data_IF_690396454742
#
_entry.id   IF_690396454742
#
_cell.length_a   1.000
_cell.length_b   1.000
_cell.length_c   1.000
_cell.angle_alpha   90.00
_cell.angle_beta   90.00
_cell.angle_gamma   90.00
#
_symmetry.space_group_name_H-M   'P 1'
#
loop_
_entity.id
_entity.type
_entity.pdbx_description
1 polymer ?
#
# COMPACT_ATOMS: atom_id res chain seq x y z
N UNK A 1 31.90 38.62 1.53
CA UNK A 1 30.80 37.81 0.36
C UNK A 1 31.01 36.36 0.70
N UNK A 2 32.05 35.01 0.93
CA UNK A 2 31.96 33.88 1.70
C UNK A 2 31.10 33.71 2.33
N UNK A 3 30.89 34.62 3.49
CA UNK A 3 30.09 34.00 4.99
C UNK A 3 28.57 34.22 3.96
N UNK A 4 28.21 34.95 3.33
CA UNK A 4 26.78 34.92 2.82
C UNK A 4 26.35 33.81 1.63
N UNK A 5 27.36 33.18 1.48
CA UNK A 5 27.49 32.00 0.18
C UNK A 5 27.22 30.87 1.40
N UNK A 6 28.24 30.77 2.03
CA UNK A 6 28.39 29.73 3.19
C UNK A 6 27.05 29.89 3.88
N UNK A 7 26.15 30.82 4.48
CA UNK A 7 24.72 30.72 5.09
C UNK A 7 23.85 30.49 3.97
N UNK A 8 23.69 30.67 2.23
CA UNK A 8 22.45 30.49 1.51
C UNK A 8 22.78 28.76 1.70
N UNK A 9 24.38 28.41 1.24
CA UNK A 9 24.46 26.73 1.47
C UNK A 9 23.92 25.95 2.17
N UNK A 10 24.08 26.64 3.32
CA UNK A 10 24.11 25.81 4.61
C UNK A 10 22.31 25.75 4.94
N UNK A 11 21.56 26.93 4.51
CA UNK A 11 20.13 26.68 4.42
C UNK A 11 19.48 26.12 3.01
N UNK A 12 20.00 26.10 2.55
CA UNK A 12 19.54 24.94 1.10
C UNK A 12 19.80 23.25 1.44
N UNK A 13 20.83 23.29 2.20
CA UNK A 13 21.19 21.81 3.35
C UNK A 13 20.01 21.46 4.15
N UNK A 14 19.51 22.23 4.79
CA UNK A 14 18.61 21.80 5.99
C UNK A 14 16.83 21.95 5.45
N UNK A 15 17.03 22.87 4.49
CA UNK A 15 15.56 22.91 4.04
C UNK A 15 15.69 20.88 2.69
N UNK A 16 16.64 20.86 2.48
CA UNK A 16 17.11 19.67 1.69
C UNK A 16 16.73 18.38 2.41
N UNK A 17 17.17 18.30 3.59
CA UNK A 17 17.50 17.62 4.46
C UNK A 17 15.27 17.16 5.79
N UNK A 18 14.60 18.11 5.73
CA UNK A 18 12.90 18.43 5.94
C UNK A 18 12.53 17.69 5.07
N UNK A 19 13.05 17.64 3.75
CA UNK A 19 11.67 16.88 2.97
C UNK A 19 11.18 15.31 2.80
N UNK A 20 12.46 14.72 4.04
CA UNK A 20 12.89 13.39 3.67
C UNK A 20 11.71 12.50 4.46
N UNK A 21 11.16 13.12 5.60
CA UNK A 21 10.13 12.56 6.43
C UNK A 21 8.71 12.10 5.35
N UNK A 22 8.53 11.80 3.87
CA UNK A 22 7.89 11.07 3.65
C UNK A 22 7.19 9.53 4.15
N UNK A 23 6.48 9.09 4.08
CA UNK A 23 5.25 8.01 5.27
C UNK A 23 6.62 6.85 4.42
N UNK A 24 7.61 6.10 4.72
CA UNK A 24 8.68 5.47 4.04
C UNK A 24 7.43 3.82 4.78
N UNK A 25 7.19 2.84 3.94
CA UNK A 25 6.90 1.50 4.61
C UNK A 25 8.18 0.85 4.78
N UNK A 26 7.99 0.60 6.23
CA UNK A 26 9.24 0.11 7.48
C UNK A 26 9.29 -0.79 6.56
N UNK A 27 11.09 -1.46 6.70
CA UNK A 27 11.78 -2.85 5.96
C UNK A 27 11.04 -3.70 6.27
N UNK A 28 10.50 -4.38 7.63
CA UNK A 28 9.96 -5.35 7.88
C UNK A 28 8.57 -5.59 7.37
N UNK A 29 8.00 -4.45 6.90
CA UNK A 29 6.46 -4.17 5.96
C UNK A 29 6.62 -4.72 4.51
N UNK A 30 7.56 -4.48 3.88
CA UNK A 30 7.82 -4.37 2.48
C UNK A 30 7.65 -5.93 1.96
N UNK A 31 7.34 -6.36 2.60
CA UNK A 31 6.74 -7.64 1.89
C UNK A 31 6.08 -8.69 3.34
N UNK A 32 4.31 -8.21 3.05
CA UNK A 32 3.45 -9.69 4.00
C UNK A 32 3.12 -10.90 3.25
N UNK A 33 3.25 -11.20 4.69
CA UNK A 33 2.33 -13.10 4.40
C UNK A 33 1.32 -12.76 4.91
N UNK A 34 0.12 -12.70 4.47
CA UNK A 34 -1.31 -13.08 4.82
C UNK A 34 -1.85 -14.18 4.49
N UNK A 35 -1.54 -15.22 6.00
CA UNK A 35 -2.02 -16.10 6.42
C UNK A 35 -3.47 -16.58 6.11
N UNK A 36 -4.18 -17.41 5.15
CA UNK A 36 -5.89 -17.25 4.93
C UNK A 36 -5.96 -19.26 4.95
N UNK A 37 -7.17 -19.33 4.94
CA UNK A 37 -7.75 -21.01 4.87
C UNK A 37 -7.71 -21.23 3.28
N UNK A 38 -7.42 -20.40 2.15
CA UNK A 38 -7.12 -21.03 1.03
C UNK A 38 -5.68 -21.19 0.78
N UNK A 39 -4.69 -20.75 1.03
CA UNK A 39 -3.39 -20.62 1.32
C UNK A 39 -2.73 -19.06 1.73
N UNK A 40 -1.61 -18.82 1.69
CA UNK A 40 -0.88 -17.61 1.99
C UNK A 40 -0.86 -16.86 0.78
N UNK A 41 -1.07 -15.24 0.90
CA UNK A 41 -1.46 -13.91 -0.01
C UNK A 41 0.09 -13.44 0.56
N UNK A 42 0.89 -13.61 -0.85
CA UNK A 42 2.15 -12.50 -0.31
C UNK A 42 2.07 -10.89 -0.87
N UNK A 43 1.89 -10.05 -0.52
CA UNK A 43 1.54 -8.93 -0.39
C UNK A 43 2.79 -7.60 -0.53
N UNK A 44 3.44 -7.86 -1.64
CA UNK A 44 4.80 -6.80 -1.86
C UNK A 44 4.37 -4.87 -1.88
N UNK A 45 4.41 -4.20 -1.12
CA UNK A 45 4.14 -2.73 -0.83
C UNK A 45 4.84 -1.92 -2.28
N UNK A 46 6.18 -2.12 -2.60
CA UNK A 46 6.79 -1.87 -3.64
C UNK A 46 5.89 -1.78 -4.96
N UNK A 47 5.36 -3.32 -5.04
CA UNK A 47 4.98 -3.86 -6.23
C UNK A 47 3.12 -3.29 -6.50
N UNK A 48 2.85 -2.13 -5.32
CA UNK A 48 1.51 -1.58 -5.64
C UNK A 48 1.57 -0.52 -5.18
N UNK A 49 2.43 0.40 -4.34
CA UNK A 49 2.68 1.79 -4.23
C UNK A 49 3.75 2.84 -4.93
N UNK A 50 4.43 1.41 -5.79
CA UNK A 50 5.14 1.98 -6.73
C UNK A 50 4.48 2.37 -8.39
N UNK A 51 3.18 1.99 -8.31
CA UNK A 51 2.17 2.60 -9.19
C UNK A 51 1.63 3.66 -9.47
N UNK A 52 1.61 4.44 -10.82
CA UNK A 52 1.64 5.48 -10.57
C UNK A 52 -0.04 5.92 -10.40
N UNK A 53 -0.39 6.80 -9.51
CA UNK A 53 -1.65 7.29 -9.28
C UNK A 53 -2.25 6.01 -7.97
N UNK A 54 -1.31 5.40 -7.17
CA UNK A 54 -1.56 4.54 -6.10
C UNK A 54 -1.04 5.34 -4.83
N UNK A 55 -1.80 5.62 -3.77
CA UNK A 55 -1.13 6.29 -2.60
C UNK A 55 -1.72 5.70 -1.62
N UNK A 56 -0.95 6.06 -0.60
CA UNK A 56 -1.31 5.33 0.65
C UNK A 56 -2.62 5.21 1.40
N UNK A 57 -3.15 5.92 1.29
CA UNK A 57 -4.85 6.11 1.08
C UNK A 57 -5.71 4.87 0.56
N UNK A 58 -4.88 4.99 -0.48
CA UNK A 58 -5.82 4.13 -1.67
C UNK A 58 -5.93 2.55 -1.23
N UNK A 59 -5.35 2.16 -0.23
CA UNK A 59 -5.59 0.77 0.48
C UNK A 59 -5.83 1.08 2.09
N UNK A 60 -5.07 1.79 2.85
CA UNK A 60 -5.37 2.43 4.21
C UNK A 60 -6.02 3.77 4.20
N UNK A 61 -6.88 3.27 3.59
CA UNK A 61 -8.55 4.48 3.32
C UNK A 61 -8.62 5.15 4.63
N UNK A 62 -8.20 5.34 5.34
CA UNK A 62 -8.37 5.59 6.89
C UNK A 62 -6.70 6.12 7.40
N UNK A 63 -5.84 5.69 6.45
CA UNK A 63 -4.75 6.97 7.44
C UNK A 63 -4.77 8.37 7.01
N UNK A 64 -4.16 8.80 7.62
CA UNK A 64 -4.27 10.38 7.66
C UNK A 64 -2.36 10.84 7.23
N UNK A 65 -1.63 9.66 6.81
CA UNK A 65 -0.35 10.40 6.49
C UNK A 65 0.97 10.48 7.97
N UNK A 66 0.29 10.10 9.23
CA UNK A 66 1.14 10.09 10.28
C UNK A 66 1.06 8.51 10.84
N UNK A 67 1.92 8.49 11.34
CA UNK A 67 2.45 6.82 11.99
C UNK A 67 1.81 5.64 11.43
N UNK A 68 1.68 4.20 12.03
CA UNK A 68 1.40 3.05 11.19
C UNK A 68 0.11 3.12 10.98
N UNK A 69 -0.41 2.76 10.05
CA UNK A 69 -1.64 2.86 9.58
C UNK A 69 -2.32 0.82 10.16
N UNK A 70 -3.33 0.67 10.72
CA UNK A 70 -4.00 -0.54 10.90
C UNK A 70 -4.39 -1.33 9.90
N UNK A 71 -3.66 -2.32 10.01
CA UNK A 71 -3.91 -3.77 9.61
C UNK A 71 -5.86 -4.10 9.45
N UNK A 72 -6.02 -3.72 8.01
CA UNK A 72 -7.33 -4.66 7.70
C UNK A 72 -8.13 -5.17 8.57
N UNK A 73 -7.79 -5.94 9.45
CA UNK A 73 -8.23 -6.75 10.28
C UNK A 73 -8.90 -6.31 11.74
N UNK A 74 -8.54 -5.26 11.41
CA UNK A 74 -8.42 -4.69 13.05
C UNK A 74 -10.08 -3.65 13.12
N UNK A 75 -10.58 -3.97 11.99
CA UNK A 75 -11.97 -3.34 11.79
C UNK A 75 -12.43 -3.79 10.80
N UNK A 76 -12.39 -4.45 9.71
CA UNK A 76 -12.86 -5.54 8.76
C UNK A 76 -13.62 -6.90 9.66
N UNK A 77 -14.72 -7.00 9.92
CA UNK A 77 -15.20 -8.02 10.51
C UNK A 77 -15.31 -7.82 12.32
N UNK A 78 -14.95 -6.78 12.73
CA UNK A 78 -15.02 -6.64 14.34
C UNK A 78 -15.70 -5.78 14.54
N UNK A 79 -16.16 -4.33 13.55
CA UNK A 79 -17.01 -3.48 14.00
C UNK A 79 -18.01 -3.75 13.13
N UNK A 80 -18.96 -3.62 13.32
CA UNK A 80 -20.22 -3.43 12.67
C UNK A 80 -20.69 -2.44 11.53
N UNK A 81 -19.83 -1.64 11.39
CA UNK A 81 -19.94 -0.33 10.45
C UNK A 81 -19.23 -0.82 9.13
N UNK A 82 -17.93 -1.75 9.36
CA UNK A 82 -17.28 -2.44 8.60
C UNK A 82 -17.50 -3.77 7.56
N UNK A 83 -17.34 -4.11 6.51
CA UNK A 83 -18.23 -4.98 5.62
C UNK A 83 -16.82 -6.15 6.63
N UNK A 84 -17.23 -7.54 6.01
CA UNK A 84 -16.20 -8.21 6.44
C UNK A 84 -14.75 -8.49 5.72
N UNK A 85 -13.80 -8.77 6.60
CA UNK A 85 -12.62 -8.66 6.07
C UNK A 85 -12.24 -8.97 4.44
N UNK A 86 -12.83 -10.83 4.29
CA UNK A 86 -12.87 -11.12 3.15
C UNK A 86 -13.53 -10.41 2.36
N UNK A 87 -14.78 -9.92 2.16
CA UNK A 87 -15.57 -8.88 1.25
C UNK A 87 -14.73 -7.88 1.20
N UNK A 88 -14.04 -6.85 1.91
CA UNK A 88 -13.29 -5.76 2.11
C UNK A 88 -12.16 -5.79 0.78
N UNK A 89 -11.42 -7.38 1.19
CA UNK A 89 -10.06 -7.41 0.32
C UNK A 89 -9.91 -7.68 -0.98
N UNK A 90 -11.43 -8.46 -1.47
CA UNK A 90 -11.99 -9.01 -2.38
C UNK A 90 -12.35 -7.69 -3.38
N UNK A 91 -13.38 -7.11 -3.01
CA UNK A 91 -13.56 -5.56 -3.51
C UNK A 91 -12.32 -4.80 -3.47
N UNK A 92 -11.58 -4.52 -3.05
CA UNK A 92 -9.99 -3.62 -3.15
C UNK A 92 -9.56 -4.16 -4.13
N UNK A 93 -8.97 -5.05 -3.84
CA UNK A 93 -8.01 -5.76 -4.85
C UNK A 93 -8.54 -5.97 -6.26
N UNK A 94 -9.46 -6.63 -6.00
CA UNK A 94 -10.03 -7.11 -7.80
C UNK A 94 -10.59 -5.89 -8.30
N UNK A 95 -10.96 -4.72 -7.64
CA UNK A 95 -11.80 -3.95 -8.02
C UNK A 95 -10.44 -2.86 -8.91
N UNK A 96 -9.69 -2.81 -8.31
CA UNK A 96 -7.93 -1.60 -8.70
C UNK A 96 -7.73 -2.68 -10.12
N UNK A 97 -7.53 -3.91 -10.05
CA UNK A 97 -7.12 -4.60 -10.51
C UNK A 97 -7.81 -4.97 -12.35
N UNK A 98 -9.25 -4.81 -11.89
CA UNK A 98 -10.15 -4.93 -13.01
C UNK A 98 -10.05 -3.29 -13.74
N UNK A 99 -10.06 -2.39 -13.24
CA UNK A 99 -9.83 -0.71 -13.53
C UNK A 99 -8.63 -0.78 -14.28
N UNK A 100 -7.41 -1.52 -13.94
CA UNK A 100 -5.92 -1.36 -14.67
C UNK A 100 -6.31 -2.33 -15.62
N UNK A 101 -7.09 -3.21 -15.67
CA UNK A 101 -7.02 -3.83 -16.84
C UNK A 101 -7.50 -3.76 -17.91
N UNK A 102 -8.92 -3.14 -17.20
CA UNK A 102 -9.97 -2.66 -18.35
C UNK A 102 -9.64 -1.45 -19.33
N UNK A 103 -8.72 -0.29 -18.25
CA UNK A 103 -7.88 0.64 -18.87
C UNK A 103 -6.44 0.06 -19.80
N UNK A 104 -6.30 -1.57 -20.16
CA UNK A 104 -4.65 -1.92 -20.39
C UNK A 104 -3.88 -1.71 -19.97
N UNK A 105 -3.58 -1.10 -18.75
CA UNK A 105 -2.55 -0.85 -17.88
C UNK A 105 -1.97 -2.58 -17.08
N UNK A 106 -0.83 -2.29 -17.01
CA UNK A 106 -0.08 -3.82 -16.44
C UNK A 106 -1.25 -3.32 -14.86
N UNK A 107 -1.50 -5.71 -14.20
CA UNK A 107 -2.69 -5.79 -13.56
C UNK A 107 -2.60 -6.56 -12.97
N UNK A 108 -2.73 -6.82 -11.53
CA UNK A 108 -2.65 -7.67 -10.96
C UNK A 108 -3.61 -8.97 -11.48
N UNK A 109 -3.60 -9.74 -10.20
CA UNK A 109 -4.74 -11.21 -10.64
C UNK A 109 -6.31 -10.56 -10.80
N UNK A 110 -6.96 -11.08 -11.84
CA UNK A 110 -8.38 -10.60 -11.88
C UNK A 110 -9.24 -11.47 -11.30
N UNK A 111 -10.83 -11.35 -10.88
CA UNK A 111 -11.16 -11.81 -9.96
C UNK A 111 -11.85 -13.55 -10.67
N UNK A 112 -12.11 -14.13 -10.22
CA UNK A 112 -12.76 -15.50 -10.65
C UNK A 112 -11.74 -16.67 -10.23
N UNK A 113 -12.97 -17.54 -10.13
CA UNK A 113 -12.69 -19.21 -9.44
C UNK A 113 -11.46 -19.83 -9.88
N UNK A 114 -10.78 -19.88 -11.24
CA UNK A 114 -9.50 -19.83 -11.90
C UNK A 114 -8.66 -19.23 -11.26
N UNK A 115 -8.77 -17.71 -11.15
CA UNK A 115 -7.18 -17.19 -10.70
C UNK A 115 -7.39 -16.89 -8.71
N UNK A 116 -8.23 -17.90 -8.28
CA UNK A 116 -8.41 -18.01 -6.65
C UNK A 116 -6.77 -17.86 -6.34
N UNK A 117 -5.60 -18.93 -6.64
CA UNK A 117 -4.55 -19.75 -6.45
C UNK A 117 -4.09 -18.58 -7.25
N UNK A 118 -3.85 -17.40 -7.69
CA UNK A 118 -2.64 -16.38 -8.12
C UNK A 118 -2.39 -15.51 -6.85
N UNK A 119 -3.97 -15.31 -6.51
CA UNK A 119 -3.38 -14.79 -4.72
C UNK A 119 -3.22 -15.86 -4.04
N UNK A 120 -3.52 -17.04 -4.06
CA UNK A 120 -3.41 -17.60 -2.60
C UNK A 120 -3.18 -19.21 -3.25
N UNK A 121 -1.64 -18.58 -2.75
CA UNK A 121 -0.82 -19.78 -2.60
C UNK A 121 -0.88 -20.92 -2.16
N UNK A 122 -1.04 -22.07 -2.22
CA UNK A 122 -0.85 -23.17 -0.87
C UNK A 122 0.59 -23.62 -0.96
N UNK A 123 0.87 -22.94 0.24
CA UNK A 123 2.83 -23.38 0.63
C UNK A 123 2.83 -25.08 0.80
#
# INVERSE_FOLDING_TARGET
MARRILIAALAAAIVGAFALAAAQIPEDKQVLKLETKMGTVTFEHAKHAGFEGVECQTCHHTFKGEGLPQACGECHGKKDDAPKLQKAVHARCWGCHQEKADAGAKHGPLKGAKNCKKCHVKG
#
